data_IF_723942466856
#
_entry.id   IF_723942466856
#
_cell.length_a   1.000
_cell.length_b   1.000
_cell.length_c   1.000
_cell.angle_alpha   90.00
_cell.angle_beta   90.00
_cell.angle_gamma   90.00
#
_symmetry.space_group_name_H-M   'P 1'
#
loop_
_entity.id
_entity.type
_entity.pdbx_description
1 polymer ?
#
# COMPACT_ATOMS: atom_id res chain seq x y z
N UNK A 1 -23.59 17.63 -3.70
CA UNK A 1 -22.13 18.10 -2.73
C UNK A 1 -22.65 19.15 -1.74
N UNK A 2 -21.94 20.19 -3.09
CA UNK A 2 -21.82 21.90 -2.90
C UNK A 2 -23.09 22.53 -1.52
N UNK A 3 -24.20 21.87 -2.53
CA UNK A 3 -25.20 22.72 -1.13
C UNK A 3 -25.46 22.33 -0.04
N UNK A 4 -25.38 20.94 0.61
CA UNK A 4 -25.44 20.44 1.64
C UNK A 4 -24.08 20.56 2.54
N UNK A 5 -23.13 21.27 1.51
CA UNK A 5 -21.63 21.23 2.07
C UNK A 5 -21.72 23.10 2.52
N UNK A 6 -22.40 23.84 1.84
CA UNK A 6 -22.83 24.95 2.23
C UNK A 6 -23.27 25.51 3.16
N UNK A 7 -24.63 24.49 3.69
CA UNK A 7 -25.38 24.30 4.44
C UNK A 7 -24.72 23.70 5.59
N UNK A 8 -24.01 23.25 5.67
CA UNK A 8 -23.20 22.31 6.67
C UNK A 8 -21.85 23.62 7.64
N UNK A 9 -21.81 24.38 6.75
CA UNK A 9 -20.62 25.44 7.29
C UNK A 9 -21.75 26.28 7.26
N UNK A 10 -22.73 27.15 6.65
CA UNK A 10 -23.93 28.06 7.31
C UNK A 10 -23.23 29.03 6.07
N UNK A 11 -22.61 28.69 5.12
CA UNK A 11 -22.32 29.51 4.02
C UNK A 11 -23.51 29.70 2.76
N UNK A 12 -24.47 31.09 3.19
CA UNK A 12 -25.51 31.61 2.46
C UNK A 12 -25.38 32.70 1.48
N UNK A 13 -26.47 33.16 1.12
CA UNK A 13 -26.68 34.17 0.17
C UNK A 13 -26.01 35.49 0.62
N UNK A 14 -25.91 35.41 2.08
CA UNK A 14 -25.29 36.98 2.63
C UNK A 14 -23.83 36.62 3.09
N UNK A 15 -22.98 35.70 3.39
CA UNK A 15 -21.89 35.29 2.92
C UNK A 15 -21.16 34.83 1.87
N UNK A 16 -21.94 34.69 0.91
CA UNK A 16 -21.41 35.44 -0.43
C UNK A 16 -21.39 36.67 -0.84
N UNK A 17 -22.58 37.65 -0.63
CA UNK A 17 -21.84 38.95 -0.77
C UNK A 17 -21.18 39.70 -0.04
N UNK A 18 -21.26 39.07 1.00
CA UNK A 18 -20.07 39.45 1.50
C UNK A 18 -18.30 39.31 1.74
N UNK A 19 -18.29 37.99 1.26
CA UNK A 19 -17.11 37.89 0.62
C UNK A 19 -16.89 38.08 -0.49
N UNK A 20 -17.66 38.88 -1.77
CA UNK A 20 -17.46 39.35 -2.91
C UNK A 20 -17.21 40.39 -2.67
N UNK A 21 -17.48 41.55 -1.89
CA UNK A 21 -17.64 42.91 -1.00
C UNK A 21 -16.22 42.96 -1.06
N UNK A 22 -15.31 41.78 -0.21
CA UNK A 22 -14.20 42.29 0.32
C UNK A 22 -12.99 41.51 -0.94
N UNK A 23 -13.46 41.59 -1.77
CA UNK A 23 -12.97 41.05 -2.69
C UNK A 23 -11.87 42.45 -3.19
N UNK A 24 -11.74 43.49 -3.78
CA UNK A 24 -11.20 44.49 -4.00
C UNK A 24 -10.33 45.17 -2.83
N UNK A 25 -10.77 44.78 -1.96
CA UNK A 25 -9.45 45.31 -0.50
C UNK A 25 -8.55 43.85 -0.44
N UNK A 26 -9.07 43.19 -0.67
CA UNK A 26 -7.92 41.61 -0.49
C UNK A 26 -7.09 41.50 -1.75
N UNK A 27 -7.44 42.21 -2.70
CA UNK A 27 -6.79 41.90 -3.96
C UNK A 27 -4.99 42.67 -3.65
N UNK A 28 -4.70 43.24 -2.92
CA UNK A 28 -3.87 44.07 -3.46
C UNK A 28 -2.34 43.10 -2.35
N UNK A 29 -3.01 42.23 -1.61
CA UNK A 29 -2.65 41.39 -0.45
C UNK A 29 -2.00 39.78 -1.20
N UNK A 30 -2.62 39.77 -2.28
CA UNK A 30 -3.13 38.10 -3.13
C UNK A 30 -1.12 37.65 -3.45
N UNK A 31 -0.46 38.50 -3.53
CA UNK A 31 0.95 38.59 -3.87
C UNK A 31 1.92 37.98 -2.95
N UNK A 32 1.14 38.71 -1.99
CA UNK A 32 1.91 38.58 -0.38
C UNK A 32 1.79 37.03 0.05
N UNK A 33 0.47 36.59 -0.04
CA UNK A 33 -0.10 35.12 0.15
C UNK A 33 0.52 34.27 -0.76
N UNK A 34 0.73 34.53 -2.22
CA UNK A 34 1.12 33.55 -2.49
C UNK A 34 2.36 33.09 -2.35
N UNK A 35 3.21 34.24 -2.10
CA UNK A 35 5.13 34.29 -1.67
C UNK A 35 5.02 33.33 -0.60
N UNK A 36 4.23 33.73 0.41
CA UNK A 36 3.97 33.11 1.66
C UNK A 36 4.04 31.63 1.45
N UNK A 37 2.93 31.47 0.48
CA UNK A 37 2.56 29.67 0.38
C UNK A 37 3.27 28.58 -0.53
N UNK A 38 4.25 29.58 -1.35
CA UNK A 38 5.40 29.02 -1.97
C UNK A 38 6.53 28.66 -1.06
N UNK A 39 7.03 29.96 -0.06
CA UNK A 39 8.00 29.73 1.10
C UNK A 39 8.03 28.45 1.58
N UNK A 40 6.69 28.34 2.16
CA UNK A 40 6.14 27.45 2.65
C UNK A 40 6.54 25.75 2.39
N UNK A 41 6.07 25.84 0.66
CA UNK A 41 6.13 24.26 0.09
C UNK A 41 7.58 24.23 -0.26
N UNK A 42 8.55 25.19 -0.62
CA UNK A 42 9.99 25.20 -1.11
C UNK A 42 10.55 24.61 0.60
N UNK A 43 10.21 25.00 1.75
CA UNK A 43 10.90 24.78 2.98
C UNK A 43 10.65 23.42 3.39
N UNK A 44 9.71 22.52 3.03
CA UNK A 44 9.31 21.18 3.24
C UNK A 44 9.86 19.79 2.13
N UNK A 45 11.06 19.42 2.55
CA UNK A 45 11.02 18.39 1.19
C UNK A 45 9.90 17.25 0.88
N UNK A 46 9.59 17.01 1.51
CA UNK A 46 7.90 16.20 1.13
C UNK A 46 7.08 17.12 0.26
N UNK A 47 7.05 18.24 0.30
CA UNK A 47 6.13 19.42 -0.02
C UNK A 47 6.77 19.71 -1.34
N UNK A 48 8.19 20.04 -1.86
CA UNK A 48 8.72 20.28 -2.68
C UNK A 48 8.86 19.19 -3.79
N UNK A 49 8.79 17.77 -3.34
CA UNK A 49 9.43 17.07 -4.06
C UNK A 49 8.53 16.50 -5.38
N UNK A 50 7.43 17.50 -5.11
CA UNK A 50 6.03 17.27 -6.29
C UNK A 50 6.92 18.35 -7.81
N UNK A 51 7.17 19.61 -6.97
CA UNK A 51 7.62 20.43 -8.13
C UNK A 51 8.78 20.01 -9.12
N UNK A 52 8.95 20.25 -10.02
CA UNK A 52 9.73 19.95 -11.20
C UNK A 52 10.87 21.07 -11.50
N UNK A 53 10.67 22.17 -11.35
CA UNK A 53 11.56 23.26 -11.96
C UNK A 53 10.86 25.10 -11.42
N UNK A 54 12.09 25.38 -11.41
CA UNK A 54 11.49 26.93 -11.54
C UNK A 54 10.48 27.80 -11.87
N UNK A 55 10.52 27.52 -13.15
CA UNK A 55 9.24 27.72 -14.40
C UNK A 55 8.05 27.16 -14.02
N UNK A 56 8.15 25.76 -13.92
CA UNK A 56 6.77 25.26 -12.99
C UNK A 56 6.02 26.19 -11.76
N UNK A 57 7.05 26.33 -10.63
CA UNK A 57 6.72 27.53 -9.82
C UNK A 57 6.47 28.46 -10.29
N UNK A 58 6.74 29.20 -10.86
CA UNK A 58 6.24 30.79 -11.44
C UNK A 58 4.27 30.61 -11.74
N UNK A 59 4.61 29.69 -13.11
CA UNK A 59 3.20 29.49 -13.47
C UNK A 59 2.22 28.81 -12.45
N UNK A 60 2.65 28.46 -11.29
CA UNK A 60 1.74 27.85 -10.44
C UNK A 60 1.68 29.19 -9.31
N UNK A 61 2.48 30.10 -9.27
CA UNK A 61 2.40 30.83 -8.46
C UNK A 61 1.14 32.14 -9.21
N UNK A 62 0.81 32.39 -10.34
CA UNK A 62 -0.04 32.95 -11.00
C UNK A 62 -1.19 31.95 -10.95
N UNK A 63 -1.67 30.50 -11.15
CA UNK A 63 -2.75 29.88 -11.09
C UNK A 63 -3.43 30.04 -9.55
N UNK A 64 -2.55 30.03 -8.27
CA UNK A 64 -2.66 30.12 -7.12
C UNK A 64 -3.18 31.85 -7.17
N UNK A 65 -2.95 33.16 -7.87
CA UNK A 65 -3.27 34.10 -7.56
C UNK A 65 -4.97 34.64 -8.36
N UNK A 66 -4.51 33.74 -9.69
CA UNK A 66 -6.05 33.52 -10.29
C UNK A 66 -7.13 33.23 -9.06
N UNK A 67 -6.43 31.47 -8.65
CA UNK A 67 -7.22 31.42 -7.66
C UNK A 67 -8.18 32.07 -6.31
N UNK A 68 -6.89 32.51 -5.49
CA UNK A 68 -7.76 33.53 -5.09
C UNK A 68 -8.52 35.07 -5.15
N UNK A 69 -7.82 35.01 -6.91
CA UNK A 69 -9.08 36.06 -6.99
C UNK A 69 -10.63 35.49 -7.37
N UNK A 70 -10.36 34.30 -7.82
CA UNK A 70 -12.25 33.70 -7.79
C UNK A 70 -12.73 33.52 -6.43
N UNK A 71 -11.65 32.95 -5.00
CA UNK A 71 -12.14 32.71 -4.06
C UNK A 71 -13.15 33.71 -3.84
N UNK A 72 -13.24 35.31 -4.35
CA UNK A 72 -14.12 36.62 -4.25
C UNK A 72 -14.99 36.77 -5.10
N UNK A 73 -14.54 36.45 -6.05
CA UNK A 73 -16.42 36.75 -7.72
C UNK A 73 -16.95 35.90 -7.63
N UNK A 74 -16.81 34.38 -7.19
CA UNK A 74 -18.11 33.54 -7.72
C UNK A 74 -18.13 33.12 -9.19
N UNK A 75 -19.56 32.80 -9.57
CA UNK A 75 -20.19 32.04 -8.37
C UNK A 75 -19.88 31.29 -7.42
N UNK A 76 -20.56 31.23 -6.48
CA UNK A 76 -20.30 29.12 -5.77
C UNK A 76 -21.36 28.70 -6.25
N UNK A 77 -21.21 28.22 -7.14
CA UNK A 77 -22.27 27.24 -7.95
C UNK A 77 -21.53 25.72 -8.73
N UNK A 78 -22.38 25.31 -9.15
CA UNK A 78 -21.78 23.65 -9.50
C UNK A 78 -20.78 23.77 -10.69
N UNK A 79 -20.63 24.72 -11.51
CA UNK A 79 -19.45 24.99 -12.32
C UNK A 79 -18.00 25.59 -11.52
N UNK A 80 -17.99 26.45 -10.11
CA UNK A 80 -17.52 26.12 -9.29
C UNK A 80 -16.82 25.06 -8.35
N UNK A 81 -17.61 24.16 -8.30
CA UNK A 81 -17.47 22.42 -7.76
C UNK A 81 -16.48 22.19 -8.85
N UNK A 82 -17.30 22.02 -10.16
CA UNK A 82 -16.11 21.43 -10.95
C UNK A 82 -14.52 22.07 -11.72
N UNK A 83 -14.87 23.30 -11.36
CA UNK A 83 -13.38 23.47 -11.38
C UNK A 83 -12.55 23.46 -10.02
N UNK A 84 -12.94 23.46 -8.92
CA UNK A 84 -12.23 23.26 -7.99
C UNK A 84 -11.97 22.03 -7.51
N UNK A 85 -12.72 21.28 -8.05
CA UNK A 85 -12.46 19.36 -8.06
C UNK A 85 -11.25 19.20 -9.15
N UNK A 86 -11.32 19.90 -10.76
CA UNK A 86 -10.04 19.31 -11.37
C UNK A 86 -8.85 19.57 -10.89
N UNK A 87 -8.71 21.13 -9.86
CA UNK A 87 -7.26 21.41 -9.21
C UNK A 87 -7.03 20.38 -8.30
N UNK A 88 -8.13 19.49 -7.47
CA UNK A 88 -7.76 18.27 -6.52
C UNK A 88 -7.63 17.21 -7.12
N UNK A 89 -7.79 17.09 -8.25
CA UNK A 89 -7.67 15.74 -9.15
C UNK A 89 -5.95 15.87 -10.11
N UNK A 90 -5.52 16.89 -10.08
CA UNK A 90 -4.40 17.28 -10.31
C UNK A 90 -3.55 17.22 -9.50
N UNK A 91 -3.59 17.62 -8.02
CA UNK A 91 -2.73 16.84 -7.14
C UNK A 91 -2.92 15.48 -6.72
N UNK A 92 -3.89 15.04 -6.65
CA UNK A 92 -3.63 13.44 -6.85
C UNK A 92 -2.74 13.00 -7.92
N UNK A 93 -2.89 13.46 -8.96
CA UNK A 93 -2.25 12.63 -10.02
C UNK A 93 -0.78 13.28 -9.98
N UNK A 94 -0.18 14.53 -9.61
CA UNK A 94 1.45 14.50 -9.11
C UNK A 94 1.24 14.10 -8.17
N UNK A 95 0.48 13.12 -7.08
CA UNK A 95 1.09 11.95 -5.93
C UNK A 95 1.11 12.99 -4.74
N UNK A 96 0.88 14.02 -4.56
CA UNK A 96 0.94 15.52 -3.43
C UNK A 96 -0.33 14.54 -2.36
N UNK A 97 0.41 14.06 -1.07
CA UNK A 97 0.19 13.40 -0.09
C UNK A 97 -1.20 14.99 0.58
N UNK A 98 -2.40 13.63 1.30
CA UNK A 98 -3.44 15.04 1.68
C UNK A 98 -2.75 16.23 3.00
N UNK A 99 -1.99 15.82 3.64
CA UNK A 99 -1.38 16.16 4.59
C UNK A 99 -0.59 17.91 4.49
N UNK A 100 -0.20 17.78 2.91
CA UNK A 100 0.48 19.20 2.61
C UNK A 100 -0.61 20.04 2.29
N UNK A 101 -1.97 19.06 1.73
CA UNK A 101 -2.79 20.21 1.21
C UNK A 101 -3.49 20.63 2.48
N UNK A 102 -4.14 20.18 3.83
CA UNK A 102 -4.51 20.70 4.72
C UNK A 102 -3.74 21.64 4.78
N UNK A 103 -2.04 21.33 5.03
CA UNK A 103 -0.96 22.38 5.76
C UNK A 103 -0.51 23.22 4.85
N UNK A 104 -1.08 23.45 3.40
CA UNK A 104 -1.23 24.57 2.51
C UNK A 104 -2.45 25.07 2.27
N UNK A 105 -3.59 24.66 3.31
CA UNK A 105 -4.91 25.90 3.05
C UNK A 105 -4.56 26.09 4.32
N UNK A 106 -4.08 25.89 5.53
CA UNK A 106 -3.95 27.01 6.47
C UNK A 106 -3.13 27.97 6.50
N UNK A 107 -2.06 27.70 5.78
CA UNK A 107 -1.25 28.97 5.24
C UNK A 107 -2.05 30.38 4.38
N UNK A 108 -2.44 29.94 3.70
CA UNK A 108 -3.84 29.92 2.64
C UNK A 108 -4.48 31.04 4.00
N UNK A 109 -5.17 30.88 4.70
CA UNK A 109 -6.34 31.22 5.73
C UNK A 109 -5.78 31.96 6.60
N UNK A 110 -4.39 31.87 7.13
CA UNK A 110 -3.85 32.75 7.92
C UNK A 110 -3.22 34.02 7.29
N UNK A 111 -2.98 33.85 5.97
CA UNK A 111 -2.96 34.81 5.17
C UNK A 111 -3.85 36.15 4.90
N UNK A 112 -4.97 35.51 4.30
CA UNK A 112 -6.08 36.13 4.23
C UNK A 112 -7.21 36.85 5.38
N UNK A 113 -6.63 36.19 6.66
CA UNK A 113 -6.84 37.04 7.71
C UNK A 113 -6.15 38.03 8.15
N UNK A 114 -4.64 37.57 8.03
CA UNK A 114 -3.85 38.17 8.02
C UNK A 114 -3.68 40.11 6.90
N UNK A 115 -4.33 39.05 5.54
CA UNK A 115 -4.85 40.68 4.79
C UNK A 115 -5.75 41.26 5.40
N UNK A 116 -7.00 40.99 5.63
CA UNK A 116 -8.06 41.34 6.28
C UNK A 116 -7.87 42.34 7.67
N UNK A 117 -7.21 42.17 8.34
CA UNK A 117 -6.52 42.95 9.43
C UNK A 117 -5.93 44.10 8.35
N UNK A 118 -5.33 44.25 7.52
CA UNK A 118 -4.26 45.19 7.51
C UNK A 118 -5.18 46.02 6.29
N UNK A 119 -6.26 45.70 5.75
CA UNK A 119 -7.47 45.98 4.70
C UNK A 119 -8.04 46.74 6.02
N UNK A 120 -8.43 46.52 6.67
CA UNK A 120 -9.40 47.08 8.10
C UNK A 120 -9.38 48.34 8.22
N UNK A 121 -10.05 49.44 8.04
CA UNK A 121 -9.47 51.25 8.59
C UNK A 121 -9.36 50.73 10.48
N UNK A 122 -9.77 50.08 11.28
CA UNK A 122 -9.90 49.52 12.29
C UNK A 122 -9.36 48.60 12.90
N UNK A 123 -8.02 48.08 11.98
CA UNK A 123 -7.28 47.24 12.16
C UNK A 123 -7.69 45.59 13.10
N UNK A 124 -9.11 45.49 13.13
CA UNK A 124 -9.05 44.25 13.13
C UNK A 124 -10.36 43.63 12.26
N UNK A 125 -10.78 44.35 11.57
CA UNK A 125 -11.92 43.45 10.48
C UNK A 125 -13.31 43.45 11.22
N UNK A 126 -14.64 43.51 10.66
CA UNK A 126 -15.68 42.71 11.11
C UNK A 126 -15.37 40.94 11.47
N UNK A 127 -16.04 40.59 12.74
CA UNK A 127 -15.95 38.99 12.97
C UNK A 127 -16.66 38.24 11.94
N UNK A 128 -17.75 38.71 11.30
CA UNK A 128 -18.58 38.08 10.32
C UNK A 128 -17.50 37.91 9.09
N UNK A 129 -17.05 38.74 8.57
CA UNK A 129 -15.39 38.92 7.43
C UNK A 129 -14.66 37.48 7.86
N UNK A 130 -14.02 37.23 8.68
CA UNK A 130 -13.22 36.06 9.04
C UNK A 130 -14.18 35.01 9.27
N UNK A 131 -15.26 35.13 9.80
CA UNK A 131 -16.17 33.91 9.59
C UNK A 131 -16.36 33.57 8.19
N UNK A 132 -16.34 34.36 7.26
CA UNK A 132 -17.11 34.19 5.54
C UNK A 132 -15.72 33.50 5.02
N UNK A 133 -14.50 34.22 5.32
CA UNK A 133 -13.36 33.16 5.08
C UNK A 133 -12.80 31.83 5.30
N UNK A 134 -13.30 31.45 6.48
CA UNK A 134 -13.43 30.20 7.37
C UNK A 134 -14.43 29.19 6.76
N UNK A 135 -15.40 29.95 6.05
CA UNK A 135 -16.65 28.72 5.35
C UNK A 135 -15.96 28.76 4.30
N UNK A 136 -15.50 29.48 3.26
CA UNK A 136 -15.01 29.51 1.96
C UNK A 136 -13.85 28.54 2.20
N UNK A 137 -12.84 28.46 3.06
CA UNK A 137 -11.52 27.74 2.88
C UNK A 137 -11.96 26.53 2.92
N UNK A 138 -12.62 26.25 3.84
CA UNK A 138 -13.36 24.88 4.91
C UNK A 138 -14.38 24.03 3.17
N UNK A 139 -15.25 25.33 2.57
CA UNK A 139 -15.72 24.34 1.33
C UNK A 139 -14.13 23.93 0.25
N UNK A 140 -13.41 24.97 0.10
CA UNK A 140 -12.69 24.67 -0.65
C UNK A 140 -11.88 23.28 -0.70
N UNK A 141 -11.09 23.21 1.16
CA UNK A 141 -10.76 21.93 1.39
C UNK A 141 -11.46 20.46 1.04
N UNK A 142 -12.93 20.53 1.84
CA UNK A 142 -13.92 19.47 1.59
C UNK A 142 -13.79 18.84 0.01
N UNK A 143 -14.10 20.10 -1.22
CA UNK A 143 -13.92 19.68 -2.66
C UNK A 143 -12.83 18.95 -2.50
N UNK A 144 -11.69 19.43 -2.53
CA UNK A 144 -10.07 18.85 -2.41
C UNK A 144 -10.53 17.61 -1.93
N UNK A 145 -10.54 17.05 -0.55
CA UNK A 145 -10.68 16.26 0.06
C UNK A 145 -11.62 14.75 -1.03
N UNK A 146 -12.89 15.64 -1.26
CA UNK A 146 -13.79 14.18 -2.19
C UNK A 146 -12.89 13.86 -2.99
N UNK A 147 -12.08 14.77 -3.97
CA UNK A 147 -11.17 14.41 -5.28
C UNK A 147 -10.67 13.09 -4.68
N UNK A 148 -9.54 13.20 -3.66
CA UNK A 148 -8.63 11.99 -2.82
C UNK A 148 -9.74 10.97 -2.67
N UNK A 149 -10.48 11.15 -1.96
CA UNK A 149 -11.82 9.91 -1.55
C UNK A 149 -12.20 8.90 -2.91
N UNK A 150 -12.81 9.71 -4.01
CA UNK A 150 -13.06 9.26 -5.49
C UNK A 150 -11.48 8.55 -5.83
N UNK A 151 -10.92 9.00 -5.92
CA UNK A 151 -9.69 9.03 -6.63
C UNK A 151 -9.32 7.11 -5.98
N UNK A 152 -9.04 7.51 -3.92
CA UNK A 152 -8.61 6.20 -3.54
C UNK A 152 -9.62 4.71 -3.98
N UNK A 153 -11.43 5.51 -4.06
CA UNK A 153 -12.14 4.45 -4.42
C UNK A 153 -11.96 3.80 -5.08
N UNK A 154 -11.96 4.76 -6.75
CA UNK A 154 -11.76 4.16 -7.80
C UNK A 154 -10.59 2.98 -8.12
N UNK A 155 -9.08 3.64 -7.67
CA UNK A 155 -8.15 2.78 -7.47
C UNK A 155 -8.27 0.92 -6.98
N UNK A 156 -9.04 0.99 -5.84
CA UNK A 156 -9.53 -0.16 -4.68
C UNK A 156 -10.78 -0.53 -5.95
N UNK A 157 -11.70 -0.14 -6.24
CA UNK A 157 -12.50 -1.12 -7.02
C UNK A 157 -11.93 -1.67 -8.31
N UNK A 158 -11.20 -1.10 -9.68
CA UNK A 158 -10.64 -1.80 -10.60
C UNK A 158 -9.18 -1.97 -10.08
N UNK A 159 -8.68 -2.24 -8.57
CA UNK A 159 -7.77 -3.40 -7.68
C UNK A 159 -8.86 -4.54 -7.89
N UNK A 160 -9.82 -4.67 -7.16
CA UNK A 160 -10.75 -5.68 -7.11
C UNK A 160 -11.54 -5.89 -7.94
N UNK A 161 -11.86 -5.54 -9.06
CA UNK A 161 -12.66 -5.57 -10.14
C UNK A 161 -11.41 -6.53 -11.11
N UNK A 162 -10.15 -5.99 -11.39
CA UNK A 162 -9.12 -6.72 -12.47
C UNK A 162 -9.01 -8.00 -11.30
N UNK A 163 -8.85 -7.67 -10.27
CA UNK A 163 -8.49 -9.44 -9.54
C UNK A 163 -9.60 -10.09 -9.57
N UNK A 164 -10.84 -10.32 -9.66
CA UNK A 164 -12.92 -10.67 -9.74
C UNK A 164 -12.41 -10.97 -11.34
N UNK A 165 -12.10 -10.35 -12.16
CA UNK A 165 -11.72 -10.92 -13.70
C UNK A 165 -11.09 -11.57 -13.97
N UNK A 166 -9.88 -11.91 -13.40
CA UNK A 166 -8.53 -12.84 -13.26
C UNK A 166 -9.13 -13.68 -12.68
N UNK A 167 -9.98 -13.91 -11.79
CA UNK A 167 -10.19 -15.18 -10.64
C UNK A 167 -11.47 -15.62 -11.78
N UNK A 168 -12.40 -15.09 -12.46
CA UNK A 168 -12.82 -15.77 -12.89
C UNK A 168 -12.74 -16.90 -14.16
N UNK A 169 -11.57 -16.14 -14.76
CA UNK A 169 -11.13 -16.52 -16.07
C UNK A 169 -9.64 -17.46 -15.44
N UNK A 170 -9.02 -17.20 -14.10
CA UNK A 170 -8.06 -18.54 -14.12
C UNK A 170 -8.63 -19.53 -13.08
N UNK A 171 -10.21 -19.97 -12.91
CA UNK A 171 -10.53 -21.49 -12.19
C UNK A 171 -10.34 -22.28 -13.18
N UNK A 172 -11.11 -21.98 -14.47
CA UNK A 172 -11.26 -23.06 -15.69
C UNK A 172 -10.02 -22.96 -16.32
N UNK A 173 -9.25 -21.89 -16.85
CA UNK A 173 -7.56 -22.45 -17.30
C UNK A 173 -6.82 -22.62 -16.43
N UNK A 174 -6.66 -22.65 -14.75
CA UNK A 174 -5.89 -23.17 -13.82
C UNK A 174 -6.31 -25.03 -14.29
N UNK A 175 -7.34 -25.48 -14.25
CA UNK A 175 -7.77 -27.31 -14.64
C UNK A 175 -7.35 -27.21 -16.06
N UNK A 176 -7.02 -26.57 -16.80
CA UNK A 176 -7.12 -26.73 -18.28
C UNK A 176 -5.36 -26.50 -18.14
N UNK A 177 -4.48 -26.03 -17.55
CA UNK A 177 -3.07 -25.71 -17.36
C UNK A 177 -2.61 -26.92 -17.35
N UNK A 178 -3.09 -27.11 -15.40
CA UNK A 178 -3.08 -28.16 -14.67
C UNK A 178 -2.88 -29.78 -14.74
N UNK A 179 -4.00 -30.16 -16.08
CA UNK A 179 -4.07 -31.20 -16.77
C UNK A 179 -2.63 -31.43 -17.57
N UNK A 180 -1.96 -30.74 -18.82
CA UNK A 180 -0.98 -31.16 -19.22
C UNK A 180 0.68 -31.24 -18.55
N UNK A 181 0.43 -30.01 -17.38
CA UNK A 181 1.40 -30.27 -16.77
C UNK A 181 1.87 -31.99 -15.83
N UNK A 182 0.20 -32.01 -15.45
CA UNK A 182 0.74 -33.63 -14.72
C UNK A 182 0.96 -34.84 -15.28
N UNK A 183 0.36 -34.71 -17.06
CA UNK A 183 0.96 -35.33 -18.10
C UNK A 183 2.21 -35.48 -18.30
N UNK A 184 2.87 -33.92 -18.75
CA UNK A 184 4.17 -33.91 -18.64
C UNK A 184 4.96 -34.89 -17.49
N UNK A 185 4.56 -34.67 -16.18
CA UNK A 185 4.93 -35.04 -15.09
C UNK A 185 5.46 -36.74 -14.91
N UNK A 186 4.13 -37.28 -15.28
CA UNK A 186 3.99 -38.65 -15.63
C UNK A 186 4.90 -39.30 -16.71
N UNK A 187 4.83 -38.61 -17.91
CA UNK A 187 5.47 -38.94 -18.54
C UNK A 187 7.73 -39.10 -18.39
N UNK A 188 7.76 -37.84 -17.26
CA UNK A 188 9.04 -37.88 -16.96
C UNK A 188 9.54 -39.07 -15.99
N UNK A 189 8.40 -39.12 -15.32
CA UNK A 189 8.21 -40.29 -14.04
C UNK A 189 8.88 -41.73 -14.91
N UNK A 190 7.95 -42.03 -16.33
CA UNK A 190 7.93 -43.18 -16.82
C UNK A 190 9.72 -43.17 -17.39
N UNK A 191 10.32 -42.05 -17.88
CA UNK A 191 11.58 -42.04 -18.80
C UNK A 191 12.13 -41.97 -17.39
N UNK A 192 12.49 -41.16 -16.56
CA UNK A 192 12.94 -41.56 -15.32
C UNK A 192 13.41 -43.40 -15.17
N UNK A 193 12.19 -43.93 -15.03
CA UNK A 193 12.28 -45.35 -14.55
C UNK A 193 12.65 -46.02 -15.78
N UNK A 194 12.79 -45.82 -17.03
CA UNK A 194 12.84 -46.49 -18.04
C UNK A 194 14.72 -45.97 -18.33
N UNK A 195 14.96 -44.96 -17.66
CA UNK A 195 16.66 -44.50 -17.46
C UNK A 195 17.33 -45.04 -16.87
N UNK A 196 16.64 -45.90 -15.44
CA UNK A 196 17.09 -46.58 -14.27
C UNK A 196 17.96 -47.90 -15.20
N UNK A 197 17.13 -48.61 -16.23
CA UNK A 197 17.24 -49.88 -16.98
C UNK A 197 18.76 -49.62 -18.06
N UNK A 198 19.43 -48.55 -18.13
CA UNK A 198 20.02 -48.26 -19.43
C UNK A 198 21.36 -48.69 -18.37
N UNK A 199 22.06 -49.39 -19.31
CA UNK A 199 23.24 -50.64 -18.64
C UNK A 199 24.73 -49.45 -18.62
N UNK A 200 24.25 -48.20 -19.56
CA UNK A 200 25.89 -47.14 -19.66
C UNK A 200 25.97 -45.81 -18.78
N UNK A 201 25.83 -46.46 -17.40
CA UNK A 201 26.00 -45.38 -16.40
C UNK A 201 26.13 -44.15 -16.99
N UNK A 202 27.72 -43.48 -17.96
CA UNK A 202 27.34 -42.54 -18.56
C UNK A 202 26.11 -41.81 -18.98
N UNK A 203 25.70 -42.93 -20.00
CA UNK A 203 24.50 -41.95 -20.56
C UNK A 203 22.98 -42.20 -19.51
N UNK A 204 23.09 -43.16 -18.36
CA UNK A 204 22.22 -43.07 -17.50
C UNK A 204 22.09 -41.98 -16.93
N UNK A 205 23.50 -41.52 -16.17
CA UNK A 205 23.32 -40.22 -15.43
C UNK A 205 23.16 -38.95 -16.26
N UNK A 206 23.50 -39.08 -17.67
CA UNK A 206 22.91 -37.22 -18.52
C UNK A 206 21.47 -37.15 -18.63
N UNK A 207 20.85 -38.36 -18.65
CA UNK A 207 19.36 -38.67 -18.68
C UNK A 207 18.25 -38.31 -17.31
N UNK A 208 19.06 -39.16 -16.27
CA UNK A 208 18.61 -38.86 -14.97
C UNK A 208 18.62 -37.21 -14.41
N UNK A 209 19.70 -36.43 -14.81
CA UNK A 209 20.06 -35.10 -14.50
C UNK A 209 19.26 -33.90 -15.71
N UNK A 210 18.92 -34.12 -17.01
CA UNK A 210 18.06 -33.95 -17.87
C UNK A 210 16.73 -34.23 -17.49
N UNK A 211 16.40 -35.11 -17.04
CA UNK A 211 14.81 -35.88 -16.47
C UNK A 211 14.71 -34.64 -14.81
N UNK A 212 15.71 -34.35 -13.96
CA UNK A 212 15.27 -33.82 -12.88
C UNK A 212 15.02 -32.33 -13.44
N UNK A 213 16.06 -31.92 -14.45
CA UNK A 213 16.01 -30.27 -14.47
C UNK A 213 14.65 -29.95 -15.05
N UNK A 214 13.92 -30.98 -15.98
CA UNK A 214 12.72 -30.78 -16.86
C UNK A 214 11.75 -30.57 -15.65
N UNK A 215 11.75 -31.97 -14.59
CA UNK A 215 11.09 -31.99 -13.55
C UNK A 215 10.75 -30.91 -12.37
N UNK A 216 12.08 -30.20 -12.06
CA UNK A 216 11.88 -29.03 -11.09
C UNK A 216 11.20 -27.69 -11.90
N UNK A 217 11.62 -28.40 -13.23
CA UNK A 217 10.88 -26.65 -13.69
C UNK A 217 9.04 -26.63 -14.19
N UNK A 218 9.17 -28.01 -14.30
CA UNK A 218 7.28 -27.88 -14.28
C UNK A 218 6.35 -27.84 -12.72
N UNK A 219 7.42 -28.43 -11.43
CA UNK A 219 7.27 -28.36 -10.10
C UNK A 219 7.16 -26.40 -10.26
N UNK A 220 7.97 -25.81 -10.57
CA UNK A 220 8.23 -24.40 -10.56
C UNK A 220 6.95 -24.25 -11.54
N UNK A 221 6.52 -24.14 -12.03
CA UNK A 221 5.30 -23.86 -13.08
C UNK A 221 4.30 -23.96 -12.30
N UNK A 222 3.70 -25.11 -11.90
CA UNK A 222 3.11 -25.44 -11.12
C UNK A 222 2.83 -24.83 -9.91
N UNK A 223 3.63 -24.69 -8.73
CA UNK A 223 4.03 -23.53 -7.77
C UNK A 223 3.38 -21.91 -8.46
N UNK A 224 3.73 -21.82 -8.98
CA UNK A 224 3.07 -19.99 -9.64
C UNK A 224 1.80 -20.11 -10.50
N UNK A 225 1.63 -21.85 -10.63
CA UNK A 225 0.16 -21.63 -11.21
C UNK A 225 -0.90 -21.72 -10.18
N UNK A 226 -0.61 -22.32 -8.64
CA UNK A 226 -1.11 -22.12 -7.59
C UNK A 226 -1.10 -20.65 -7.15
N UNK A 227 -0.39 -20.18 -7.02
CA UNK A 227 0.02 -18.47 -6.35
C UNK A 227 -0.70 -17.65 -7.01
N UNK A 228 -0.64 -18.06 -7.85
CA UNK A 228 -1.48 -17.13 -9.04
C UNK A 228 -2.86 -17.62 -9.01
N UNK A 229 -3.47 -18.74 -8.78
CA UNK A 229 -4.56 -18.98 -8.52
C UNK A 229 -5.51 -18.55 -6.70
N UNK A 230 -4.59 -18.48 -6.03
CA UNK A 230 -5.03 -17.90 -4.80
C UNK A 230 -5.10 -16.14 -4.74
N UNK A 231 -3.65 -15.66 -5.94
CA UNK A 231 -3.95 -14.43 -5.46
C UNK A 231 -5.51 -13.96 -6.53
N UNK A 232 -5.92 -14.16 -7.31
CA UNK A 232 -7.28 -14.19 -8.34
C UNK A 232 -8.38 -14.75 -7.28
N UNK A 233 -8.44 -15.49 -6.58
CA UNK A 233 -9.45 -16.24 -6.17
C UNK A 233 -10.11 -14.82 -5.19
N UNK A 234 -10.96 -14.31 -5.23
CA UNK A 234 -12.36 -13.31 -4.37
C UNK A 234 -13.07 -14.07 -3.67
N UNK A 235 -12.07 -14.90 -2.32
CA UNK A 235 -13.24 -15.75 -1.55
C UNK A 235 -13.68 -14.79 -0.58
N UNK A 236 -14.64 -14.98 -0.41
CA UNK A 236 -15.49 -14.66 1.43
C UNK A 236 -14.43 -15.08 1.96
N UNK A 237 -14.12 -14.35 3.27
CA UNK A 237 -13.77 -14.67 4.42
C UNK A 237 -14.96 -15.80 5.21
N UNK A 238 -14.35 -16.94 5.80
CA UNK A 238 -15.04 -18.00 6.39
C UNK A 238 -14.25 -17.83 7.67
N UNK A 239 -14.49 -16.77 8.11
CA UNK A 239 -13.74 -16.85 9.70
C UNK A 239 -13.62 -17.52 10.92
N UNK A 240 -13.25 -18.28 11.14
CA UNK A 240 -13.74 -19.19 12.65
C UNK A 240 -12.64 -18.78 13.55
N UNK A 241 -13.11 -19.12 14.88
CA UNK A 241 -11.99 -18.53 16.35
C UNK A 241 -10.88 -19.31 16.30
N UNK A 242 -9.25 -18.82 16.03
CA UNK A 242 -8.59 -19.60 16.14
C UNK A 242 -7.34 -19.29 17.12
N UNK A 243 -7.00 -20.34 17.71
CA UNK A 243 -5.68 -19.71 18.60
C UNK A 243 -3.99 -19.30 18.02
N UNK A 244 -3.83 -18.25 18.10
CA UNK A 244 -2.20 -17.47 17.69
C UNK A 244 -1.32 -18.48 17.69
N UNK A 245 -1.28 -19.14 19.18
CA UNK A 245 -0.25 -19.95 19.48
C UNK A 245 -0.09 -21.19 18.78
N UNK A 246 -1.32 -22.09 18.52
CA UNK A 246 -1.42 -23.25 18.22
C UNK A 246 -1.19 -23.25 16.42
N UNK A 247 -1.83 -22.09 16.16
CA UNK A 247 -1.44 -21.99 14.60
C UNK A 247 0.11 -21.80 14.30
N UNK A 248 0.72 -21.36 14.95
CA UNK A 248 2.49 -21.04 14.47
C UNK A 248 2.75 -22.61 14.85
N UNK A 249 2.98 -23.49 15.96
CA UNK A 249 3.41 -24.26 16.52
C UNK A 249 2.86 -25.42 15.48
N UNK A 250 2.08 -25.61 14.85
CA UNK A 250 1.47 -26.31 13.51
C UNK A 250 2.06 -25.91 12.43
N UNK A 251 2.69 -25.02 11.97
CA UNK A 251 3.51 -24.22 10.96
C UNK A 251 5.08 -24.62 11.58
N UNK A 252 5.47 -24.24 12.49
CA UNK A 252 7.18 -24.72 12.73
C UNK A 252 7.01 -26.32 12.88
N UNK A 253 6.31 -26.87 13.35
CA UNK A 253 6.19 -28.56 13.45
C UNK A 253 6.19 -29.20 11.75
N UNK A 254 5.51 -28.31 11.30
CA UNK A 254 5.89 -28.57 9.64
C UNK A 254 7.22 -28.65 8.76
N UNK A 255 7.62 -27.28 9.14
CA UNK A 255 8.58 -26.92 8.45
C UNK A 255 10.02 -27.32 9.36
N UNK A 256 10.20 -27.74 10.45
CA UNK A 256 11.45 -27.59 11.17
C UNK A 256 12.27 -29.00 10.39
N UNK A 257 11.82 -30.17 10.18
CA UNK A 257 12.60 -30.84 9.61
C UNK A 257 13.32 -30.45 8.10
N UNK A 258 12.77 -29.62 7.48
CA UNK A 258 13.46 -29.25 6.48
C UNK A 258 14.53 -28.11 6.70
N UNK A 259 13.84 -27.43 7.60
CA UNK A 259 14.93 -26.54 7.82
C UNK A 259 15.99 -26.72 8.82
N UNK A 260 16.18 -27.80 9.49
CA UNK A 260 17.14 -28.49 9.86
C UNK A 260 18.18 -29.05 8.89
N UNK A 261 17.21 -29.76 8.28
CA UNK A 261 17.95 -30.58 6.90
C UNK A 261 18.80 -29.72 5.77
N UNK A 262 18.28 -28.22 6.16
CA UNK A 262 19.66 -27.31 5.31
C UNK A 262 20.51 -26.46 6.53
N UNK A 263 21.13 -26.80 7.75
CA UNK A 263 21.78 -26.31 8.32
C UNK A 263 21.61 -24.93 9.18
N UNK A 264 20.04 -24.61 9.20
CA UNK A 264 19.77 -23.33 9.88
C UNK A 264 19.11 -23.53 10.69
N UNK A 265 19.84 -22.74 11.82
CA UNK A 265 19.42 -22.24 13.06
C UNK A 265 18.28 -21.89 13.21
N UNK A 266 17.08 -22.04 14.11
CA UNK A 266 15.96 -21.44 14.00
C UNK A 266 15.44 -21.59 15.20
N UNK A 267 15.53 -20.12 15.71
CA UNK A 267 14.70 -19.51 17.15
C UNK A 267 13.65 -19.11 16.80
N UNK A 268 12.94 -19.78 17.84
CA UNK A 268 10.95 -19.31 18.27
C UNK A 268 11.45 -18.59 19.69
N UNK A 269 10.40 -17.55 19.53
CA UNK A 269 10.34 -16.65 20.44
C UNK A 269 9.18 -16.20 20.56
N UNK A 270 8.16 -17.76 20.55
CA UNK A 270 6.43 -17.56 20.63
C UNK A 270 5.72 -16.99 22.08
N UNK A 271 5.51 -16.21 22.11
CA UNK A 271 4.13 -15.34 23.14
C UNK A 271 3.17 -16.56 23.83
N UNK A 272 3.55 -16.58 24.91
CA UNK A 272 2.90 -17.92 25.70
C UNK A 272 1.58 -17.42 26.03
N UNK A 273 0.84 -15.94 25.91
CA UNK A 273 -0.25 -15.51 25.80
C UNK A 273 -1.33 -15.68 24.71
N UNK A 274 -2.35 -16.68 25.22
CA UNK A 274 -3.12 -17.66 24.47
C UNK A 274 -4.25 -16.30 23.72
N UNK A 275 -3.90 -15.38 22.41
CA UNK A 275 -4.78 -14.77 21.76
C UNK A 275 -5.53 -15.30 20.87
N UNK A 276 -6.50 -14.87 20.69
CA UNK A 276 -7.70 -15.86 19.44
C UNK A 276 -7.82 -14.79 18.93
N UNK A 277 -7.86 -15.25 17.78
CA UNK A 277 -8.06 -14.85 16.05
C UNK A 277 -9.57 -14.81 15.45
N UNK A 278 -9.89 -14.22 15.28
CA UNK A 278 -11.22 -14.82 14.30
C UNK A 278 -10.70 -14.30 12.68
N UNK A 279 -10.62 -15.39 11.67
CA UNK A 279 -9.93 -15.61 10.47
C UNK A 279 -10.13 -17.15 9.78
N UNK A 280 -9.82 -17.08 8.71
CA UNK A 280 -9.22 -18.76 7.85
C UNK A 280 -7.88 -19.12 8.27
N UNK A 281 -8.09 -19.89 9.65
CA UNK A 281 -6.73 -20.29 10.68
C UNK A 281 -5.66 -20.99 9.02
N UNK A 282 -6.15 -21.63 7.66
CA UNK A 282 -5.59 -21.98 6.53
C UNK A 282 -4.54 -20.92 5.79
N UNK A 283 -4.97 -19.72 6.08
CA UNK A 283 -4.95 -18.71 4.97
C UNK A 283 -3.59 -18.19 5.58
N UNK A 284 -3.95 -17.95 7.19
CA UNK A 284 -2.95 -17.37 8.16
C UNK A 284 -1.65 -18.12 8.18
N UNK A 285 -1.47 -19.52 8.19
CA UNK A 285 -1.10 -20.68 8.38
C UNK A 285 0.05 -20.40 6.65
N UNK A 286 -0.95 -19.88 5.50
CA UNK A 286 -0.30 -20.03 4.92
C UNK A 286 0.51 -18.39 5.29
N UNK A 287 0.38 -17.03 5.15
CA UNK A 287 1.05 -15.75 5.29
C UNK A 287 1.91 -16.64 6.34
N UNK A 288 2.37 -17.16 7.28
CA UNK A 288 3.60 -17.58 7.96
C UNK A 288 4.68 -18.32 7.06
N UNK A 289 3.90 -19.78 6.22
CA UNK A 289 4.62 -20.10 5.76
C UNK A 289 5.74 -19.50 4.28
N UNK A 290 4.84 -18.49 4.24
CA UNK A 290 5.56 -17.30 2.75
C UNK A 290 6.94 -16.54 3.68
N UNK A 291 6.20 -15.94 4.98
CA UNK A 291 7.58 -15.01 5.04
C UNK A 291 8.95 -16.53 5.94
N UNK A 292 8.39 -17.48 6.35
CA UNK A 292 9.62 -18.26 6.69
C UNK A 292 10.36 -18.94 5.60
N UNK A 293 9.68 -19.30 3.80
CA UNK A 293 10.18 -19.32 3.27
C UNK A 293 10.74 -18.65 2.33
N UNK A 294 10.65 -17.11 2.59
CA UNK A 294 11.70 -16.09 2.07
C UNK A 294 12.60 -15.83 2.96
N UNK A 295 12.98 -16.47 4.46
CA UNK A 295 13.89 -16.17 5.10
C UNK A 295 15.31 -17.43 5.14
N UNK A 296 14.05 -18.36 5.03
CA UNK A 296 14.92 -19.09 4.72
C UNK A 296 15.96 -19.52 3.29
N UNK A 297 15.43 -18.72 2.32
CA UNK A 297 15.83 -18.96 1.07
C UNK A 297 16.72 -17.52 1.03
N UNK A 298 16.71 -16.01 1.77
CA UNK A 298 17.76 -15.17 2.27
C UNK A 298 18.90 -15.62 2.48
N UNK A 299 18.36 -16.50 3.72
CA UNK A 299 20.23 -17.50 4.23
C UNK A 299 20.80 -18.41 4.04
N UNK A 300 20.04 -18.56 2.52
CA UNK A 300 21.02 -20.32 1.90
C UNK A 300 22.02 -20.17 1.34
N UNK A 301 22.96 -18.77 1.10
CA UNK A 301 24.23 -18.58 0.93
C UNK A 301 25.00 -17.69 2.34
N UNK A 302 24.75 -18.15 3.15
CA UNK A 302 25.57 -17.72 4.79
C UNK A 302 26.25 -18.74 4.96
N UNK A 303 26.96 -18.20 5.57
CA UNK A 303 27.93 -19.19 6.39
C UNK A 303 26.82 -20.09 7.64
N UNK A 304 26.59 -18.53 8.33
CA UNK A 304 26.01 -18.88 9.83
C UNK A 304 24.35 -18.60 9.22
N UNK A 305 23.55 -19.90 9.30
CA UNK A 305 22.52 -19.67 8.91
C UNK A 305 21.33 -19.42 10.00
N UNK A 306 20.78 -18.41 10.59
CA UNK A 306 19.78 -18.27 11.41
C UNK A 306 18.60 -17.61 11.54
N UNK A 307 17.31 -18.06 11.43
CA UNK A 307 16.25 -17.47 11.36
C UNK A 307 15.45 -17.98 12.13
N UNK A 308 14.75 -16.40 12.84
CA UNK A 308 13.64 -16.30 14.15
C UNK A 308 12.50 -16.38 13.66
N UNK A 309 11.59 -16.93 14.49
CA UNK A 309 10.27 -16.30 14.33
C UNK A 309 9.74 -15.98 15.69
N UNK A 310 9.14 -15.09 15.82
CA UNK A 310 8.62 -14.05 16.90
C UNK A 310 7.55 -13.24 16.89
N UNK A 311 6.33 -14.00 18.19
CA UNK A 311 5.13 -13.29 18.12
C UNK A 311 4.56 -12.64 19.44
N UNK A 312 4.17 -11.51 19.51
CA UNK A 312 3.60 -10.81 20.63
C UNK A 312 2.24 -10.50 20.49
N UNK A 313 2.06 -10.37 21.40
CA UNK A 313 0.47 -9.31 22.03
C UNK A 313 0.74 -8.03 22.16
N UNK A 314 -0.03 -7.54 21.08
CA UNK A 314 0.42 -5.97 21.30
C UNK A 314 -0.58 -5.41 22.63
N UNK A 315 -0.57 -4.13 23.27
CA UNK A 315 -1.07 -3.48 24.27
C UNK A 315 -2.22 -2.74 23.38
N UNK A 316 -2.48 -2.76 22.43
CA UNK A 316 -3.76 -2.26 21.52
C UNK A 316 -4.70 -3.74 21.09
N UNK A 317 -4.70 -4.95 21.96
CA UNK A 317 -5.04 -6.34 21.31
C UNK A 317 -4.75 -6.31 20.16
N UNK A 318 -3.71 -5.84 19.17
CA UNK A 318 -2.98 -6.68 18.25
C UNK A 318 -2.13 -8.10 18.47
N UNK A 319 -2.24 -8.68 17.42
CA UNK A 319 -1.15 -9.68 17.28
C UNK A 319 0.06 -8.95 16.21
N UNK A 320 1.36 -9.37 16.75
CA UNK A 320 2.14 -9.45 15.66
C UNK A 320 3.41 -10.50 15.61
N UNK A 321 3.32 -10.95 14.74
CA UNK A 321 4.23 -12.11 14.14
C UNK A 321 5.11 -11.19 13.17
N UNK A 322 6.75 -11.67 13.71
CA UNK A 322 7.64 -11.56 12.78
C UNK A 322 8.90 -12.51 12.67
N UNK A 323 9.42 -13.19 11.29
CA UNK A 323 10.45 -13.56 10.74
C UNK A 323 11.51 -12.48 10.50
N UNK A 324 12.46 -12.89 11.03
CA UNK A 324 13.50 -12.11 10.84
C UNK A 324 14.57 -13.44 10.19
N UNK A 325 15.59 -12.84 9.49
CA UNK A 325 16.76 -13.46 8.55
C UNK A 325 18.09 -12.87 8.99
N UNK A 326 18.95 -13.46 8.67
CA UNK A 326 20.34 -12.60 8.66
C UNK A 326 20.84 -12.95 7.24
N UNK A 327 20.17 -12.76 6.60
CA UNK A 327 20.67 -12.76 4.85
C UNK A 327 21.04 -11.99 4.66
N UNK A 328 21.40 -11.16 3.09
CA UNK A 328 21.84 -10.40 2.44
C UNK A 328 21.71 -8.69 2.91
N UNK A 329 20.19 -8.93 3.36
CA UNK A 329 19.06 -7.86 3.57
C UNK A 329 18.40 -7.31 2.19
N UNK A 330 17.46 -6.34 2.17
CA UNK A 330 16.83 -5.60 1.03
C UNK A 330 17.14 -4.22 1.10
N UNK A 331 17.16 -3.06 -0.12
CA UNK A 331 16.95 -1.78 0.03
C UNK A 331 15.72 -1.34 0.25
N UNK A 332 15.81 -0.22 0.81
CA UNK A 332 14.63 0.68 1.48
C UNK A 332 13.97 1.12 -0.07
N UNK A 333 14.36 0.65 -1.14
CA UNK A 333 13.15 1.10 -2.02
C UNK A 333 12.79 -0.30 -2.81
N UNK A 334 13.34 -1.37 -2.62
CA UNK A 334 12.74 -2.99 -2.33
C UNK A 334 11.97 -2.92 -1.62
N UNK A 335 12.03 -2.25 -0.57
CA UNK A 335 11.28 -2.87 1.13
C UNK A 335 9.73 -2.02 0.83
N UNK A 336 10.12 -0.69 -0.12
CA UNK A 336 8.59 -0.35 -0.60
C UNK A 336 7.59 -0.70 -1.44
N UNK A 337 8.02 -1.55 -2.01
CA UNK A 337 7.49 -1.88 -3.17
C UNK A 337 7.04 -4.19 -3.29
N UNK A 338 8.02 -4.25 -2.04
CA UNK A 338 7.64 -5.69 -2.22
C UNK A 338 6.86 -6.37 -1.93
N UNK A 339 5.45 -5.64 -1.52
CA UNK A 339 3.99 -6.49 -1.22
C UNK A 339 3.55 -5.95 -2.58
N UNK A 340 4.00 -5.75 -3.64
CA UNK A 340 3.61 -5.66 -5.19
C UNK A 340 3.87 -7.05 -5.77
N UNK A 341 2.73 -7.71 -7.05
CA UNK A 341 2.86 -8.44 -7.75
C UNK A 341 3.89 -8.63 -8.45
N UNK A 342 4.52 -9.81 -8.76
CA UNK A 342 5.86 -9.65 -9.31
C UNK A 342 6.75 -8.95 -9.05
N UNK A 343 7.36 -8.43 -7.72
CA UNK A 343 8.33 -7.62 -7.49
C UNK A 343 8.85 -8.90 -6.77
N UNK A 344 10.12 -9.58 -7.30
CA UNK A 344 11.16 -9.84 -6.84
C UNK A 344 12.42 -9.39 -6.91
N UNK A 345 13.30 -9.80 -6.44
CA UNK A 345 15.02 -9.36 -6.41
C UNK A 345 15.61 -11.26 -6.74
N UNK A 346 15.31 -12.49 -6.80
CA UNK A 346 15.47 -13.33 -6.92
C UNK A 346 15.33 -13.90 -8.41
N UNK A 347 16.28 -14.54 -8.85
CA UNK A 347 16.41 -14.86 -10.28
C UNK A 347 14.91 -16.18 -10.43
N UNK A 348 15.13 -17.15 -9.53
CA UNK A 348 14.03 -18.15 -8.89
C UNK A 348 12.66 -17.58 -8.28
N UNK A 349 12.24 -16.37 -8.47
CA UNK A 349 11.48 -15.97 -7.44
C UNK A 349 9.77 -15.93 -8.17
N UNK A 350 8.72 -15.86 -7.81
CA UNK A 350 7.32 -15.41 -8.73
C UNK A 350 7.24 -14.17 -8.52
N UNK A 351 7.90 -13.84 -7.50
CA UNK A 351 6.89 -12.22 -6.80
C UNK A 351 5.41 -12.48 -6.39
N UNK A 352 5.19 -13.43 -6.34
CA UNK A 352 3.64 -13.71 -5.72
C UNK A 352 3.61 -13.63 -4.29
N UNK A 353 4.61 -14.35 -3.49
CA UNK A 353 4.52 -14.81 -2.20
C UNK A 353 4.27 -13.56 -1.19
N UNK A 354 5.07 -12.72 -1.55
CA UNK A 354 4.37 -11.18 -0.49
C UNK A 354 2.73 -10.58 -0.98
N UNK A 355 2.69 -10.38 -1.99
CA UNK A 355 1.69 -10.17 -2.73
C UNK A 355 0.24 -10.52 -2.05
N UNK A 356 0.44 -12.56 -2.30
CA UNK A 356 -0.11 -13.22 -1.29
C UNK A 356 -0.63 -12.72 0.28
N UNK A 357 0.24 -13.02 0.58
CA UNK A 357 0.83 -12.25 2.27
C UNK A 357 0.11 -10.86 2.31
N UNK A 358 -0.02 -9.92 1.52
CA UNK A 358 -1.07 -8.49 1.50
C UNK A 358 -1.96 -8.75 1.18
N UNK A 359 -2.65 -9.69 0.49
CA UNK A 359 -4.15 -9.86 0.52
C UNK A 359 -5.08 -10.53 1.39
N UNK A 360 -4.18 -11.48 2.17
CA UNK A 360 -4.71 -12.54 3.02
C UNK A 360 -5.11 -11.30 4.16
N UNK A 361 -3.83 -10.37 4.95
CA UNK A 361 -3.67 -9.81 5.55
C UNK A 361 -4.82 -9.05 5.58
N UNK A 362 -4.86 -7.94 4.62
CA UNK A 362 -5.98 -7.30 4.40
C UNK A 362 -7.58 -7.50 4.57
N UNK A 363 -7.82 -9.07 4.06
CA UNK A 363 -8.98 -9.82 3.95
C UNK A 363 -9.45 -9.82 5.61
N UNK A 364 -7.94 -9.89 6.39
CA UNK A 364 -8.31 -10.19 8.15
C UNK A 364 -8.26 -8.61 8.82
N UNK A 365 -7.79 -7.71 8.28
CA UNK A 365 -8.00 -6.37 8.77
C UNK A 365 -6.40 -6.16 9.15
N UNK A 366 -5.92 -6.94 8.99
CA UNK A 366 -4.37 -7.11 9.06
C UNK A 366 -3.26 -5.93 8.23
N UNK A 367 -2.27 -5.99 8.76
CA UNK A 367 -1.10 -5.08 7.75
C UNK A 367 0.15 -5.72 7.83
N UNK A 368 1.12 -5.54 6.78
CA UNK A 368 2.50 -6.36 6.66
C UNK A 368 3.76 -5.06 6.40
N UNK A 369 4.99 -5.04 6.96
CA UNK A 369 6.00 -4.52 6.83
C UNK A 369 7.45 -5.41 6.40
N UNK A 370 7.87 -4.84 6.17
CA UNK A 370 9.48 -5.26 5.55
C UNK A 370 10.42 -4.15 6.21
N UNK A 371 11.41 -4.71 7.45
CA UNK A 371 12.61 -3.91 7.56
C UNK A 371 13.77 -4.50 7.50
N UNK A 372 14.37 -3.77 6.82
CA UNK A 372 15.95 -3.94 6.39
C UNK A 372 16.63 -3.98 7.95
N UNK A 373 17.48 -4.81 8.58
CA UNK A 373 18.59 -4.71 9.89
C UNK A 373 19.63 -3.93 9.03
N UNK A 374 20.17 -3.28 9.96
CA UNK A 374 21.36 -2.16 10.12
C UNK A 374 22.58 -3.38 9.83
N UNK A 375 22.20 -4.66 10.27
CA UNK A 375 23.83 -4.93 10.88
C UNK A 375 23.48 -6.67 9.14
N UNK A 376 22.27 -6.61 8.38
CA UNK A 376 22.52 -7.16 7.16
C UNK A 376 20.64 -7.95 7.94
N UNK A 377 20.31 -8.43 7.22
CA UNK A 377 19.14 -9.30 7.36
C UNK A 377 17.76 -8.82 6.98
N UNK A 378 16.91 -8.93 7.33
CA UNK A 378 15.76 -8.60 6.77
C UNK A 378 14.46 -8.94 8.32
N UNK A 379 13.74 -8.37 8.76
CA UNK A 379 12.65 -8.41 9.77
C UNK A 379 11.14 -8.37 8.76
N UNK A 380 10.69 -8.99 8.32
CA UNK A 380 9.46 -9.71 7.74
C UNK A 380 8.50 -9.47 8.74
N UNK A 381 7.47 -8.71 8.95
CA UNK A 381 6.31 -8.67 10.24
C UNK A 381 5.03 -8.36 9.51
N UNK A 382 4.08 -8.99 10.39
CA UNK A 382 2.47 -8.44 10.54
C UNK A 382 1.66 -8.59 11.70
N UNK A 383 0.67 -7.69 11.36
CA UNK A 383 -0.43 -7.57 12.00
C UNK A 383 -1.79 -7.80 12.00
N UNK A 384 -2.48 -8.44 13.27
CA UNK A 384 -3.45 -8.57 12.97
C UNK A 384 -4.63 -8.16 14.25
N UNK A 385 -5.79 -7.94 14.09
CA UNK A 385 -6.63 -7.32 15.19
C UNK A 385 -7.01 -8.90 16.15
N UNK A 386 -6.84 -9.00 17.40
CA UNK A 386 -7.08 -10.13 18.05
C UNK A 386 -9.07 -9.91 18.29
N UNK A 387 -9.41 -11.25 18.72
CA UNK A 387 -11.15 -11.40 19.42
C UNK A 387 -11.00 -10.42 20.41
N UNK A 388 -12.00 -10.10 20.84
CA UNK A 388 -12.48 -9.19 22.24
C UNK A 388 -12.48 -10.19 22.89
#
# INVERSE_FOLDING_TARGET
MLPALKDYVEFDDESARRLQAMGPRMRPYHGRIVDRFYAAILADPGAHAVLKSEAQIVRLKVSLTQWLEELFTGPYDETYLEKRGRIGRVHVKVGLEQRYMLAAMNVVRLGLHQALLGASDDGFGAFEDHCVIDQICDIELAIMLETYREDYVLKKTAEAESLAVMGRLTAGLAHEVRNPLNAAKLQLDVLQRTADRVEDESTRRKIQRRTNVVQDELRRLSLLLDDFLNLARARRLEPIRCEARALLEEVVELRRPEIESQGIEFIEDIDRTSSVLVGERDRLKQVVNNLITNAVEAVADRRQRTVQLVSRTLEDGSWEVAVIDNGPGISSEVAARAFESFVTTKDAGTGLGLAIVKRILDLHGGTATLTPLPEGGTRASFWIPTAP
#
